data_IF_156731716250
#
_entry.id   IF_156731716250
#
_cell.length_a   1.000
_cell.length_b   1.000
_cell.length_c   1.000
_cell.angle_alpha   90.00
_cell.angle_beta   90.00
_cell.angle_gamma   90.00
#
_symmetry.space_group_name_H-M   'P 1'
#
loop_
_entity.id
_entity.type
_entity.pdbx_description
1 polymer ?
#
# COMPACT_ATOMS: atom_id res chain seq x y z
N UNK A 1 -4.89 10.01 17.31
CA UNK A 1 -3.49 8.86 16.76
C UNK A 1 -3.94 7.88 16.14
N UNK A 2 -3.70 7.76 14.57
CA UNK A 2 -4.38 6.69 13.80
C UNK A 2 -3.91 5.52 14.06
N UNK A 3 -2.81 5.35 15.02
CA UNK A 3 -2.11 3.88 15.14
C UNK A 3 -3.06 3.05 15.43
N UNK A 4 -3.87 3.05 16.74
CA UNK A 4 -4.78 1.98 17.66
C UNK A 4 -6.25 1.54 16.57
N UNK A 5 -6.80 2.83 16.01
CA UNK A 5 -7.66 1.79 14.97
C UNK A 5 -6.91 1.34 13.69
N UNK A 6 -6.31 1.32 13.23
CA UNK A 6 -5.31 0.95 12.57
C UNK A 6 -5.31 -0.69 12.79
N UNK A 7 -4.57 -1.29 14.09
CA UNK A 7 -4.32 -1.79 14.59
C UNK A 7 -5.04 -2.60 15.15
N UNK A 8 -6.34 -2.63 15.56
CA UNK A 8 -7.61 -3.23 16.02
C UNK A 8 -7.79 -3.94 14.77
N UNK A 9 -8.11 -3.10 13.68
CA UNK A 9 -8.42 -4.44 12.57
C UNK A 9 -7.27 -4.82 11.61
N UNK A 10 -6.14 -4.45 11.51
CA UNK A 10 -4.94 -5.69 11.15
C UNK A 10 -5.06 -6.92 11.98
N UNK A 11 -5.42 -6.68 13.12
CA UNK A 11 -5.97 -8.03 14.15
C UNK A 11 -7.41 -8.49 14.11
N UNK A 12 -7.91 -8.13 13.32
CA UNK A 12 -9.55 -8.37 13.18
C UNK A 12 -9.71 -9.23 12.22
N UNK A 13 -8.83 -8.55 10.81
CA UNK A 13 -8.74 -8.75 9.96
C UNK A 13 -7.40 -10.48 9.64
N UNK A 14 -6.51 -10.51 10.49
CA UNK A 14 -6.14 -11.62 10.61
C UNK A 14 -6.64 -12.74 11.23
N UNK A 15 -7.83 -12.24 11.93
CA UNK A 15 -8.86 -13.41 12.92
C UNK A 15 -9.39 -13.75 11.51
N UNK A 16 -10.15 -13.18 10.57
CA UNK A 16 -10.96 -13.24 9.77
C UNK A 16 -10.50 -14.15 8.38
N UNK A 17 -8.90 -14.20 8.10
CA UNK A 17 -8.46 -14.85 6.94
C UNK A 17 -7.36 -16.00 7.21
N UNK A 18 -6.79 -15.94 8.99
CA UNK A 18 -5.91 -16.68 9.25
C UNK A 18 -6.95 -17.54 10.62
N UNK A 19 -7.72 -17.18 10.50
CA UNK A 19 -8.66 -17.92 11.92
C UNK A 19 -8.12 -17.32 13.17
N UNK A 20 -6.74 -16.63 13.63
CA UNK A 20 -6.52 -16.20 14.57
C UNK A 20 -6.14 -14.67 14.37
N UNK A 21 -6.46 -14.15 15.65
CA UNK A 21 -5.44 -12.52 15.77
C UNK A 21 -3.68 -12.55 15.57
N UNK A 22 -3.67 -11.29 14.95
CA UNK A 22 -2.38 -10.80 15.02
C UNK A 22 -2.34 -9.81 15.67
N UNK A 23 -0.88 -9.44 16.19
CA UNK A 23 -0.95 -7.68 16.67
C UNK A 23 0.30 -7.21 16.65
N UNK A 24 0.44 -6.18 17.05
CA UNK A 24 1.97 -5.43 16.64
C UNK A 24 2.25 -5.41 15.33
N UNK A 25 1.53 -4.47 14.27
CA UNK A 25 1.90 -4.53 13.16
C UNK A 25 2.65 -3.91 12.65
N UNK A 26 3.66 -2.77 13.09
CA UNK A 26 4.63 -2.67 12.93
C UNK A 26 6.14 -3.82 13.13
N UNK A 27 5.61 -4.58 13.75
CA UNK A 27 6.92 -6.11 13.56
C UNK A 27 6.65 -6.47 12.12
N UNK A 28 5.46 -6.38 11.63
CA UNK A 28 5.31 -7.04 10.56
C UNK A 28 5.84 -5.86 8.87
N UNK A 29 6.00 -4.60 9.35
CA UNK A 29 6.51 -3.54 8.19
C UNK A 29 7.47 -4.33 7.41
N UNK A 30 8.60 -4.71 7.29
CA UNK A 30 9.51 -5.24 6.07
C UNK A 30 8.63 -6.32 5.02
N UNK A 31 7.56 -7.27 5.73
CA UNK A 31 6.89 -8.24 5.35
C UNK A 31 6.07 -7.38 4.38
N UNK A 32 5.33 -6.81 4.77
CA UNK A 32 4.32 -5.69 4.84
C UNK A 32 4.86 -4.89 3.17
N UNK A 33 5.81 -4.35 3.54
CA UNK A 33 6.29 -3.38 2.13
C UNK A 33 6.91 -4.21 1.50
N UNK A 34 7.55 -5.27 1.34
CA UNK A 34 8.58 -6.17 0.43
C UNK A 34 8.54 -6.12 -1.07
N UNK A 35 7.07 -6.15 -1.10
CA UNK A 35 6.87 -6.09 -2.58
C UNK A 35 6.29 -4.82 -3.38
N UNK A 36 6.03 -3.97 -2.44
CA UNK A 36 5.27 -2.54 -2.44
C UNK A 36 6.29 -1.06 -2.27
N UNK A 37 5.94 -0.48 -3.48
CA UNK A 37 6.92 0.87 -3.57
C UNK A 37 6.37 1.95 -2.72
N UNK A 38 7.10 1.50 -1.76
CA UNK A 38 7.30 2.51 -0.65
C UNK A 38 7.77 4.03 -0.99
N UNK A 39 6.99 4.79 0.18
CA UNK A 39 8.03 5.89 0.39
C UNK A 39 8.98 6.47 0.92
N UNK A 40 10.04 7.46 0.15
CA UNK A 40 11.30 7.57 0.88
C UNK A 40 10.99 8.98 1.81
N UNK A 41 11.57 8.74 3.20
CA UNK A 41 11.41 9.83 3.91
C UNK A 41 12.42 11.11 3.44
N UNK A 42 12.46 11.69 3.36
CA UNK A 42 13.21 13.05 3.21
C UNK A 42 13.15 14.38 3.98
N UNK A 43 13.86 15.36 3.86
CA UNK A 43 14.15 16.51 5.18
C UNK A 43 14.19 17.93 4.34
N UNK A 44 12.87 18.55 4.65
CA UNK A 44 12.47 19.64 4.09
C UNK A 44 13.67 20.86 3.70
N UNK A 45 13.66 21.22 2.68
CA UNK A 45 14.61 22.11 2.06
C UNK A 45 14.51 23.76 2.79
N UNK A 46 13.59 23.72 3.72
CA UNK A 46 13.26 24.85 4.53
C UNK A 46 13.61 24.84 5.80
N UNK A 47 12.98 23.98 6.59
CA UNK A 47 12.73 23.59 7.77
C UNK A 47 13.30 22.48 8.52
N UNK A 48 14.08 21.45 7.38
CA UNK A 48 14.44 20.03 8.00
C UNK A 48 13.66 19.14 8.39
N UNK A 49 12.33 19.69 8.54
CA UNK A 49 11.11 18.84 9.08
C UNK A 49 11.41 17.53 8.14
N UNK A 50 10.81 16.13 8.38
CA UNK A 50 10.60 14.85 7.20
C UNK A 50 9.24 15.12 6.56
N UNK A 51 9.70 15.17 5.02
CA UNK A 51 8.69 14.74 4.04
C UNK A 51 8.82 13.58 3.63
N UNK A 52 7.45 12.96 2.52
CA UNK A 52 7.71 11.95 2.26
C UNK A 52 7.51 12.05 1.16
N UNK A 53 8.60 11.44 0.08
CA UNK A 53 8.47 11.64 -1.15
C UNK A 53 7.93 10.22 -1.95
N UNK A 54 7.05 10.48 -2.67
CA UNK A 54 6.78 8.57 -3.79
C UNK A 54 8.14 8.18 -4.28
N UNK A 55 7.85 7.58 -4.50
CA UNK A 55 9.16 6.69 -5.45
C UNK A 55 9.42 6.76 -6.87
N UNK A 56 8.52 7.68 -7.68
CA UNK A 56 8.83 8.21 -8.56
C UNK A 56 9.86 9.07 -9.19
N UNK A 57 10.58 8.64 -10.11
CA UNK A 57 11.87 9.11 -10.83
C UNK A 57 12.35 10.45 -10.51
N UNK A 58 10.92 11.87 -11.10
CA UNK A 58 10.74 13.08 -11.06
C UNK A 58 11.07 13.39 -9.49
N UNK A 59 10.78 12.75 -8.54
CA UNK A 59 10.85 13.14 -6.72
C UNK A 59 12.40 12.55 -7.07
N UNK A 60 13.03 11.98 -7.25
CA UNK A 60 14.55 11.90 -7.03
C UNK A 60 15.64 12.79 -7.77
N UNK A 61 15.07 13.11 -9.04
CA UNK A 61 15.75 14.42 -9.27
C UNK A 61 16.35 15.56 -8.66
N UNK A 62 14.65 15.78 -7.76
CA UNK A 62 14.68 17.27 -6.78
C UNK A 62 14.48 16.72 -5.51
N UNK A 63 15.10 15.61 -4.91
CA UNK A 63 15.35 15.15 -3.25
C UNK A 63 15.53 16.89 -2.58
N UNK A 64 16.88 17.73 -2.96
CA UNK A 64 17.23 18.86 -2.25
C UNK A 64 16.16 19.87 -2.21
N UNK A 65 15.29 19.81 -3.11
CA UNK A 65 14.38 21.13 -3.28
C UNK A 65 12.56 20.98 -2.76
N UNK A 66 12.98 19.82 -1.92
CA UNK A 66 10.96 19.65 -1.28
C UNK A 66 10.93 20.01 -0.37
N UNK A 67 10.23 20.49 -0.08
CA UNK A 67 9.45 21.22 1.34
C UNK A 67 8.27 20.69 1.52
N UNK A 68 7.35 20.64 2.97
CA UNK A 68 6.18 20.78 3.07
C UNK A 68 4.98 21.58 2.62
N UNK A 69 4.77 20.70 2.64
CA UNK A 69 2.63 22.08 1.96
C UNK A 69 2.59 23.06 2.65
N UNK A 70 2.50 22.96 4.09
CA UNK A 70 2.38 24.28 4.53
C UNK A 70 3.45 25.26 4.53
N UNK A 71 4.45 25.13 4.20
CA UNK A 71 5.74 25.91 3.79
C UNK A 71 5.45 26.33 2.44
N UNK A 72 5.18 25.19 1.69
CA UNK A 72 4.84 25.71 0.11
C UNK A 72 3.58 27.01 -0.21
N UNK A 73 2.66 26.73 0.84
CA UNK A 73 1.81 27.51 0.77
C UNK A 73 2.28 29.14 1.31
N UNK A 74 3.09 29.04 2.40
CA UNK A 74 3.89 30.28 2.29
C UNK A 74 4.39 31.04 1.44
N UNK A 75 5.29 30.23 1.29
CA UNK A 75 6.24 30.28 -0.31
C UNK A 75 5.83 30.91 -1.40
N UNK A 76 4.42 30.58 -1.92
CA UNK A 76 3.88 30.72 -2.30
C UNK A 76 2.74 32.18 -2.10
N UNK A 77 3.12 32.59 -1.30
CA UNK A 77 2.73 34.32 -0.68
C UNK A 77 3.63 35.63 -2.09
N UNK A 78 4.68 34.92 -1.91
CA UNK A 78 6.00 35.29 -2.55
C UNK A 78 5.33 35.89 -4.26
N UNK A 79 5.64 36.96 -4.71
CA UNK A 79 5.70 37.20 -6.19
C UNK A 79 6.50 37.91 -6.13
N UNK A 80 6.89 37.88 -7.85
CA UNK A 80 7.96 38.95 -8.58
C UNK A 80 7.39 40.34 -8.78
N UNK A 81 8.39 41.18 -8.42
CA UNK A 81 7.68 42.16 -8.58
C UNK A 81 6.96 42.25 -10.47
N UNK A 82 6.59 43.12 -11.19
CA UNK A 82 6.37 43.15 -12.06
C UNK A 82 7.23 43.72 -13.02
N UNK A 83 8.04 44.25 -12.76
CA UNK A 83 9.72 44.43 -13.41
C UNK A 83 10.67 43.41 -13.76
N UNK A 84 10.82 43.04 -12.33
CA UNK A 84 11.58 41.63 -12.49
C UNK A 84 11.06 40.34 -13.83
N UNK A 85 9.10 40.41 -13.42
CA UNK A 85 8.82 39.38 -14.05
C UNK A 85 8.79 39.56 -15.70
N UNK A 86 9.01 41.26 -15.95
CA UNK A 86 9.30 41.30 -17.45
C UNK A 86 10.92 41.26 -17.76
N UNK A 87 11.80 41.23 -16.67
CA UNK A 87 13.30 41.03 -16.72
C UNK A 87 13.17 39.79 -16.91
N UNK A 88 12.52 39.00 -16.69
CA UNK A 88 12.61 37.19 -16.77
C UNK A 88 13.21 37.22 -18.30
N UNK A 89 14.36 36.04 -18.19
CA UNK A 89 14.64 35.32 -19.38
C UNK A 89 15.24 34.14 -19.34
N UNK A 90 15.65 32.95 -20.29
CA UNK A 90 16.33 32.16 -20.01
C UNK A 90 17.17 32.00 -19.38
N UNK A 91 18.61 33.23 -19.86
CA UNK A 91 19.67 32.87 -19.05
C UNK A 91 20.22 33.60 -17.40
N UNK A 92 18.57 34.13 -17.18
CA UNK A 92 18.98 35.34 -15.87
C UNK A 92 17.58 34.04 -15.00
N UNK A 93 17.16 33.08 -15.32
CA UNK A 93 15.46 32.34 -14.71
C UNK A 93 16.35 31.61 -13.24
N UNK A 94 17.10 31.10 -13.64
CA UNK A 94 18.28 30.39 -12.15
C UNK A 94 18.53 31.28 -11.21
N UNK A 95 18.88 32.08 -11.41
CA UNK A 95 18.87 33.34 -10.53
C UNK A 95 17.93 33.73 -9.64
N UNK A 96 16.72 34.76 -10.87
CA UNK A 96 15.46 35.14 -10.63
C UNK A 96 14.46 34.37 -9.93
N UNK A 97 14.40 32.97 -10.33
CA UNK A 97 13.53 32.13 -9.39
C UNK A 97 14.16 31.34 -8.12
N UNK A 98 15.54 31.93 -8.12
CA UNK A 98 15.91 31.49 -6.75
C UNK A 98 15.22 31.02 -5.19
N UNK A 99 14.58 32.01 -5.18
CA UNK A 99 13.62 31.78 -4.09
C UNK A 99 11.67 31.28 -3.77
N UNK A 100 11.94 30.80 -5.42
CA UNK A 100 10.65 29.83 -5.58
C UNK A 100 10.93 28.60 -6.47
N UNK A 101 12.51 27.87 -6.72
CA UNK A 101 12.79 26.98 -7.03
C UNK A 101 12.17 25.79 -6.07
N UNK A 102 11.98 25.87 -4.80
CA UNK A 102 11.34 24.59 -3.88
C UNK A 102 9.89 24.54 -4.36
N UNK A 103 9.74 22.91 -4.03
CA UNK A 103 8.05 22.37 -3.95
C UNK A 103 7.69 21.32 -3.20
N UNK A 104 6.77 21.54 -3.16
CA UNK A 104 6.04 20.79 -1.96
C UNK A 104 5.45 19.24 -2.77
N UNK A 105 6.22 18.42 -2.29
CA UNK A 105 5.39 17.58 -3.11
C UNK A 105 4.82 16.55 -2.53
N UNK A 106 4.19 16.93 -1.25
CA UNK A 106 2.81 16.60 -0.72
C UNK A 106 1.69 17.73 -1.37
N UNK A 107 0.30 16.13 -1.56
CA UNK A 107 -0.52 16.51 -2.08
C UNK A 107 -1.95 16.19 -1.42
N UNK A 108 -2.70 17.02 -0.89
CA UNK A 108 -3.67 16.52 0.09
C UNK A 108 -5.28 17.38 -0.25
N UNK A 109 -6.23 16.57 -0.57
CA UNK A 109 -7.34 17.00 -0.96
C UNK A 109 -8.09 16.63 0.05
N UNK A 110 -9.23 17.51 0.12
CA UNK A 110 -10.66 16.99 0.98
C UNK A 110 -10.46 16.44 2.19
N UNK A 111 -10.97 16.29 3.16
CA UNK A 111 -11.47 16.00 4.69
C UNK A 111 -10.83 14.90 4.70
N UNK A 112 -9.20 15.36 6.05
CA UNK A 112 -8.39 13.70 6.04
C UNK A 112 -8.32 13.62 7.81
N UNK A 113 -8.66 12.43 8.20
CA UNK A 113 -8.69 11.70 9.62
C UNK A 113 -7.33 11.11 9.64
N UNK A 114 -6.66 11.62 10.56
CA UNK A 114 -5.38 11.13 11.59
C UNK A 114 -4.65 10.47 10.66
N UNK A 115 -4.54 10.90 9.48
CA UNK A 115 -3.43 10.35 8.29
C UNK A 115 -1.95 10.92 8.36
N UNK A 116 -1.08 9.35 8.64
CA UNK A 116 0.69 9.62 9.27
C UNK A 116 1.53 9.02 8.22
N UNK A 117 2.80 9.69 7.86
CA UNK A 117 3.72 9.42 7.74
C UNK A 117 3.12 9.02 5.77
N UNK A 118 2.52 9.92 5.36
CA UNK A 118 1.86 9.80 3.59
C UNK A 118 2.45 10.78 2.88
N UNK A 119 2.86 10.62 1.89
CA UNK A 119 3.18 11.31 0.60
C UNK A 119 1.91 12.01 0.70
N UNK A 120 1.02 11.54 -0.55
CA UNK A 120 -0.09 12.00 -1.16
C UNK A 120 -1.37 11.40 -0.80
N UNK A 121 -2.45 12.07 -0.37
CA UNK A 121 -3.83 11.38 -0.20
C UNK A 121 -4.99 12.33 -0.37
N UNK A 122 -5.97 11.71 -0.18
CA UNK A 122 -7.48 12.55 -0.31
C UNK A 122 -8.54 12.02 0.20
N UNK A 123 -9.30 12.22 0.83
CA UNK A 123 -10.88 11.82 1.68
C UNK A 123 -10.33 10.31 2.10
N UNK A 124 -9.73 10.19 2.98
CA UNK A 124 -9.11 9.77 3.79
C UNK A 124 -8.88 9.33 5.12
N UNK A 125 -9.14 8.74 6.02
CA UNK A 125 -9.06 8.33 7.50
C UNK A 125 -8.39 7.17 7.82
N UNK A 126 -7.71 7.28 9.45
CA UNK A 126 -6.70 6.50 9.69
C UNK A 126 -5.74 5.60 8.96
N UNK A 127 -4.72 6.28 8.09
CA UNK A 127 -3.97 5.58 7.46
C UNK A 127 -2.70 5.08 7.24
N UNK A 128 -1.85 4.60 7.22
CA UNK A 128 -0.48 4.98 8.19
C UNK A 128 0.83 4.40 7.38
N UNK A 129 1.85 4.71 7.01
CA UNK A 129 3.21 4.62 5.99
C UNK A 129 2.66 4.28 4.30
N UNK A 130 1.93 5.08 3.78
CA UNK A 130 1.96 4.72 2.48
C UNK A 130 2.12 5.95 1.74
N UNK A 131 0.90 5.86 0.12
CA UNK A 131 1.34 6.99 -0.55
C UNK A 131 -0.09 6.65 -1.69
N UNK A 132 -0.42 8.26 -2.27
CA UNK A 132 -1.29 7.92 -2.67
C UNK A 132 -2.54 7.30 -2.32
N UNK A 133 -3.17 7.44 -0.80
CA UNK A 133 -4.56 7.04 0.13
C UNK A 133 -5.83 8.12 -0.49
N UNK A 134 -6.32 7.32 -1.53
CA UNK A 134 -7.92 8.61 -2.08
C UNK A 134 -8.95 7.44 -1.51
N UNK A 135 -9.97 8.19 -0.48
CA UNK A 135 -10.92 7.41 -0.28
C UNK A 135 -10.32 6.46 0.41
N UNK A 136 -9.73 6.34 1.72
CA UNK A 136 -9.43 4.57 2.02
C UNK A 136 -9.23 5.05 3.57
N UNK A 137 -9.59 3.97 4.04
CA UNK A 137 -9.84 4.01 5.33
C UNK A 137 -9.45 3.16 6.29
N UNK A 138 -8.82 3.06 7.60
CA UNK A 138 -7.17 2.10 8.19
C UNK A 138 -6.85 1.19 7.20
N UNK A 139 -5.38 2.16 6.51
CA UNK A 139 -4.74 1.50 5.54
C UNK A 139 -3.49 1.87 6.45
N UNK A 140 -2.71 0.86 5.82
CA UNK A 140 -1.18 0.94 5.96
C UNK A 140 -0.22 -0.07 5.01
N UNK A 141 1.22 0.75 4.89
CA UNK A 141 2.10 -0.03 4.36
C UNK A 141 1.84 -0.76 2.42
N UNK A 142 1.29 1.04 2.06
CA UNK A 142 0.21 0.53 0.77
C UNK A 142 0.57 1.85 -0.15
N UNK A 143 0.73 1.80 -1.54
CA UNK A 143 0.54 2.64 -2.41
C UNK A 143 -0.87 2.58 -3.43
N UNK A 144 -1.98 3.23 -3.88
CA UNK A 144 -2.88 3.43 -4.25
C UNK A 144 -4.09 2.48 -4.05
N UNK A 145 -4.64 2.82 -2.86
CA UNK A 145 -5.74 2.20 -2.35
C UNK A 145 -7.05 3.48 -2.93
N UNK A 146 -8.24 2.83 -3.39
CA UNK A 146 -9.26 4.23 -3.88
C UNK A 146 -10.52 3.06 -3.83
N UNK A 147 -10.80 2.51 -2.98
CA UNK A 147 -11.60 2.64 -1.43
C UNK A 147 -11.45 1.78 -0.78
N UNK A 148 -10.95 1.57 0.65
CA UNK A 148 -10.50 0.51 1.26
C UNK A 148 -11.34 0.67 2.75
N UNK A 149 -11.24 -0.44 3.55
CA UNK A 149 -11.72 -0.72 4.39
C UNK A 149 -11.55 -2.21 4.77
N UNK A 150 -10.47 -2.76 5.07
CA UNK A 150 -9.00 -2.93 4.99
C UNK A 150 -7.82 -2.98 4.69
N UNK A 151 -6.57 -2.07 4.20
CA UNK A 151 -5.66 -3.29 3.18
C UNK A 151 -4.39 -3.25 3.80
N UNK A 152 -3.38 -4.20 3.86
CA UNK A 152 -1.94 -3.97 4.38
C UNK A 152 -0.67 -4.94 4.05
N UNK A 153 -0.09 -5.26 3.00
CA UNK A 153 0.52 -3.74 2.09
C UNK A 153 0.71 -4.00 0.66
N UNK A 154 0.49 -3.18 0.02
CA UNK A 154 -0.49 -3.06 -1.17
C UNK A 154 0.26 -2.66 -2.29
N UNK A 155 0.53 -2.76 -3.23
CA UNK A 155 0.86 -2.59 -4.76
C UNK A 155 0.10 -3.42 -6.43
N UNK A 156 -1.42 -2.85 -5.73
CA UNK A 156 -2.07 -2.09 -5.66
C UNK A 156 -3.64 -2.43 -5.91
N UNK A 157 -4.38 -1.62 -5.10
CA UNK A 157 -6.06 -1.96 -5.01
C UNK A 157 -6.89 -0.94 -5.18
N UNK A 158 -8.24 -1.17 -5.85
CA UNK A 158 -9.01 -0.40 -6.21
C UNK A 158 -10.95 -0.66 -5.60
N UNK A 159 -10.79 -1.31 -4.57
CA UNK A 159 -11.71 -1.50 -4.05
C UNK A 159 -11.58 -2.84 -2.81
N UNK A 160 -11.41 -2.97 -1.62
CA UNK A 160 -11.64 -4.00 -0.42
C UNK A 160 -12.54 -3.80 0.78
N UNK A 161 -12.86 -4.99 0.86
CA UNK A 161 -13.16 -5.03 2.65
C UNK A 161 -12.85 -6.48 2.65
N UNK A 162 -12.10 -7.07 3.06
CA UNK A 162 -10.73 -6.88 3.93
C UNK A 162 -9.63 -7.48 3.14
N UNK A 163 -8.02 -7.23 3.18
CA UNK A 163 -6.42 -7.47 2.45
C UNK A 163 -5.41 -7.90 3.13
N UNK A 164 -4.48 -8.46 2.78
CA UNK A 164 -3.49 -8.52 3.52
C UNK A 164 -2.65 -9.78 2.50
N UNK A 165 -1.69 -9.70 1.76
CA UNK A 165 -1.13 -8.86 0.82
C UNK A 165 -1.20 -8.43 -0.26
N UNK A 166 -1.61 -7.42 -1.30
CA UNK A 166 -1.84 -7.49 -2.15
C UNK A 166 -1.36 -6.98 -3.76
N UNK A 167 -1.53 -7.29 -4.37
CA UNK A 167 -0.67 -6.75 -5.72
C UNK A 167 -1.83 -6.22 -7.25
N UNK A 168 -1.79 -5.55 -7.80
CA UNK A 168 -2.15 -4.51 -9.09
C UNK A 168 -3.66 -5.85 -9.01
N UNK A 169 -5.02 -5.20 -8.69
CA UNK A 169 -5.99 -6.24 -8.89
C UNK A 169 -7.48 -5.61 -8.44
N UNK A 170 -8.66 -5.84 -8.90
CA UNK A 170 -9.74 -5.57 -9.13
C UNK A 170 -10.90 -6.06 -8.27
N UNK A 171 -11.64 -5.49 -7.53
CA UNK A 171 -12.79 -5.42 -6.60
C UNK A 171 -12.11 -7.51 -6.37
N UNK A 172 -11.41 -7.21 -4.94
CA UNK A 172 -10.97 -8.45 -3.81
C UNK A 172 -11.22 -8.47 -2.63
N UNK A 173 -11.72 -9.58 -2.10
CA UNK A 173 -12.58 -9.62 -0.56
C UNK A 173 -11.97 -10.72 0.08
N UNK A 174 -11.20 -10.41 1.38
CA UNK A 174 -10.37 -11.75 2.36
C UNK A 174 -9.53 -12.46 1.42
N UNK A 175 -8.71 -11.96 0.61
CA UNK A 175 -7.66 -12.53 -0.34
C UNK A 175 -6.53 -12.59 0.52
N UNK A 176 -5.42 -13.18 0.48
CA UNK A 176 -4.14 -13.42 1.23
C UNK A 176 -3.24 -13.72 -0.32
N UNK A 177 -1.77 -13.32 -0.68
CA UNK A 177 -1.29 -13.15 -1.56
C UNK A 177 -1.89 -13.33 -2.93
N UNK A 178 -2.63 -12.49 -3.25
CA UNK A 178 -3.19 -12.48 -4.74
C UNK A 178 -2.76 -11.32 -5.76
N UNK A 179 -2.59 -11.53 -6.99
CA UNK A 179 -1.75 -10.68 -7.71
C UNK A 179 -2.54 -10.58 -9.03
N UNK A 180 -2.90 -9.73 -9.44
CA UNK A 180 -3.92 -9.03 -11.26
C UNK A 180 -5.10 -10.45 -11.36
N UNK A 181 -5.50 -10.10 -10.39
CA UNK A 181 -6.88 -11.29 -10.33
C UNK A 181 -8.62 -10.17 -10.33
N UNK A 182 -9.37 -10.50 -10.56
CA UNK A 182 -10.40 -9.48 -10.86
C UNK A 182 -11.57 -10.36 -10.41
N UNK A 183 -12.64 -9.14 -9.29
CA UNK A 183 -14.16 -9.94 -9.05
C UNK A 183 -13.60 -11.52 -8.16
N UNK A 184 -12.05 -11.60 -7.17
CA UNK A 184 -12.22 -12.98 -6.54
C UNK A 184 -12.15 -12.43 -5.06
N UNK A 185 -12.88 -13.41 -4.47
CA UNK A 185 -12.95 -13.59 -2.76
C UNK A 185 -12.52 -14.81 -2.18
N UNK A 186 -11.96 -14.72 -1.13
CA UNK A 186 -11.90 -15.87 -0.18
C UNK A 186 -10.15 -16.83 -0.87
N UNK A 187 -9.27 -16.33 -1.72
CA UNK A 187 -8.18 -16.51 -2.84
C UNK A 187 -7.04 -16.78 -1.83
N UNK A 188 -6.56 -17.28 -1.70
CA UNK A 188 -4.53 -17.61 -1.28
C UNK A 188 -4.12 -18.10 -2.33
N UNK A 189 -2.57 -17.25 -2.45
CA UNK A 189 -1.92 -17.36 -3.54
C UNK A 189 -2.66 -17.92 -5.02
N UNK A 190 -3.45 -17.10 -5.25
CA UNK A 190 -3.74 -16.88 -6.62
C UNK A 190 -2.81 -15.55 -7.53
N UNK A 191 -2.83 -15.85 -9.10
CA UNK A 191 -2.05 -14.89 -9.68
C UNK A 191 -3.48 -15.33 -11.08
N UNK A 192 -3.13 -14.04 -11.64
CA UNK A 192 -4.07 -14.04 -13.15
C UNK A 192 -5.81 -14.68 -13.21
N UNK A 193 -6.18 -14.07 -11.90
CA UNK A 193 -7.62 -14.93 -11.70
C UNK A 193 -8.93 -13.98 -12.25
N UNK A 194 -10.05 -14.89 -12.91
CA UNK A 194 -11.39 -14.06 -12.90
C UNK A 194 -12.23 -14.57 -12.29
N UNK A 195 -13.44 -13.96 -11.57
CA UNK A 195 -14.26 -14.61 -10.52
C UNK A 195 -13.80 -16.10 -10.19
N UNK A 196 -12.75 -15.83 -9.26
CA UNK A 196 -12.83 -17.00 -9.05
C UNK A 196 -12.80 -16.84 -7.27
N UNK A 197 -13.37 -18.32 -6.80
CA UNK A 197 -14.17 -17.83 -5.08
C UNK A 197 -13.63 -18.94 -4.57
N UNK A 198 -12.89 -19.21 -3.29
CA UNK A 198 -12.71 -20.14 -2.16
C UNK A 198 -11.85 -20.58 -2.98
N UNK A 199 -10.52 -20.35 -3.40
CA UNK A 199 -9.30 -21.34 -4.39
C UNK A 199 -8.00 -20.87 -3.36
N UNK A 200 -7.17 -22.04 -3.76
CA UNK A 200 -5.70 -21.39 -3.63
C UNK A 200 -4.63 -22.54 -4.30
N UNK A 201 -3.60 -21.20 -4.97
CA UNK A 201 -3.09 -22.03 -5.72
C UNK A 201 -3.29 -22.02 -7.21
N UNK A 202 -4.21 -21.11 -7.72
CA UNK A 202 -4.92 -21.09 -9.13
C UNK A 202 -4.07 -19.73 -9.96
N UNK A 203 -3.92 -20.31 -11.05
CA UNK A 203 -2.71 -19.16 -11.89
C UNK A 203 -3.98 -19.01 -13.10
N UNK A 204 -4.20 -18.32 -13.90
CA UNK A 204 -4.13 -18.29 -14.86
C UNK A 204 -5.81 -18.82 -15.51
N UNK A 205 -6.72 -18.37 -14.50
CA UNK A 205 -7.96 -19.21 -14.08
C UNK A 205 -9.12 -18.46 -14.23
N UNK A 206 -10.45 -19.12 -14.46
CA UNK A 206 -11.68 -17.97 -14.42
C UNK A 206 -12.71 -19.01 -13.79
N UNK A 207 -13.68 -18.57 -13.18
CA UNK A 207 -15.14 -19.07 -12.36
C UNK A 207 -14.59 -20.30 -12.12
N UNK A 208 -13.75 -20.20 -11.21
CA UNK A 208 -13.58 -21.88 -10.25
C UNK A 208 -13.89 -21.52 -8.90
N UNK A 209 -14.41 -22.39 -7.83
CA UNK A 209 -15.08 -22.13 -6.69
C UNK A 209 -14.47 -24.12 -5.96
N UNK A 210 -13.96 -23.60 -4.84
CA UNK A 210 -13.51 -24.57 -3.80
C UNK A 210 -12.37 -25.68 -4.71
N UNK A 211 -11.34 -24.59 -5.50
CA UNK A 211 -10.46 -24.84 -5.65
C UNK A 211 -8.94 -25.28 -5.53
N UNK A 212 -7.94 -25.84 -5.67
CA UNK A 212 -6.56 -26.24 -5.34
C UNK A 212 -5.80 -26.23 -6.60
N UNK A 213 -4.61 -25.46 -7.44
CA UNK A 213 -4.13 -25.89 -8.64
C UNK A 213 -4.85 -25.90 -9.43
N UNK A 214 -5.68 -25.30 -9.55
CA UNK A 214 -6.90 -25.38 -11.00
C UNK A 214 -8.23 -26.14 -11.40
N UNK A 215 -7.80 -27.38 -9.87
CA UNK A 215 -8.48 -27.87 -10.46
C UNK A 215 -9.69 -28.16 -8.85
N UNK A 216 -11.28 -28.30 -9.05
CA UNK A 216 -12.32 -27.99 -8.41
C UNK A 216 -12.34 -29.42 -7.38
N UNK A 217 -12.35 -29.12 -6.26
CA UNK A 217 -12.76 -30.34 -5.54
C UNK A 217 -13.94 -30.36 -4.77
N UNK A 218 -14.40 -31.28 -4.00
CA UNK A 218 -15.70 -31.42 -2.83
C UNK A 218 -15.32 -30.48 -2.05
N UNK A 219 -16.37 -30.20 -1.59
CA UNK A 219 -16.19 -28.73 -0.63
C UNK A 219 -15.25 -29.09 0.61
N UNK A 220 -15.78 -30.15 1.33
CA UNK A 220 -15.69 -30.65 2.48
C UNK A 220 -13.93 -31.40 2.04
N UNK A 221 -13.26 -31.66 1.72
CA UNK A 221 -11.77 -31.72 1.17
C UNK A 221 -11.34 -30.59 0.68
N UNK A 222 -11.65 -29.33 -0.14
CA UNK A 222 -11.37 -28.12 0.44
C UNK A 222 -10.42 -27.42 1.55
N UNK A 223 -11.84 -27.95 2.20
CA UNK A 223 -11.77 -27.06 3.44
C UNK A 223 -10.77 -27.46 4.61
N UNK A 224 -10.63 -29.31 4.36
CA UNK A 224 -9.89 -29.66 4.98
C UNK A 224 -7.93 -29.25 4.81
N UNK A 225 -7.95 -29.18 3.03
CA UNK A 225 -6.53 -28.40 2.63
C UNK A 225 -6.08 -26.70 3.39
N UNK A 226 -7.48 -26.13 3.14
CA UNK A 226 -7.73 -24.80 3.78
C UNK A 226 -6.85 -24.68 5.27
N UNK A 227 -7.39 -25.41 5.57
CA UNK A 227 -7.24 -25.29 7.47
C UNK A 227 -5.73 -25.39 7.72
N UNK A 228 -5.31 -26.47 7.02
CA UNK A 228 -3.83 -26.79 7.16
C UNK A 228 -2.96 -25.82 6.76
N UNK A 229 -3.16 -25.10 5.49
CA UNK A 229 -2.35 -24.36 4.75
C UNK A 229 -2.25 -22.88 5.63
N UNK A 230 -3.65 -22.64 6.02
CA UNK A 230 -3.77 -21.62 6.98
C UNK A 230 -3.35 -21.51 8.75
N UNK A 231 -2.88 -22.64 9.46
CA UNK A 231 -2.55 -22.84 10.38
C UNK A 231 -0.79 -22.81 10.40
N UNK A 232 -0.63 -23.10 9.06
CA UNK A 232 1.12 -23.22 8.72
C UNK A 232 1.48 -21.43 8.35
N UNK A 233 0.50 -20.64 7.44
CA UNK A 233 0.25 -19.52 7.39
C UNK A 233 1.01 -18.56 8.59
N UNK A 234 -0.58 -19.11 9.61
CA UNK A 234 0.00 -18.18 10.89
C UNK A 234 1.02 -18.70 12.01
N UNK A 235 1.22 -19.65 11.96
CA UNK A 235 2.41 -20.19 12.87
C UNK A 235 3.91 -19.28 12.04
N UNK A 236 4.38 -19.31 10.81
CA UNK A 236 4.99 -18.27 10.02
C UNK A 236 4.69 -16.98 10.73
N UNK A 237 4.17 -16.69 10.35
CA UNK A 237 3.78 -15.06 10.87
C UNK A 237 4.08 -14.83 11.97
N UNK A 238 3.09 -15.31 13.04
CA UNK A 238 3.93 -15.39 14.56
C UNK A 238 5.02 -15.44 14.84
N UNK A 239 6.08 -16.56 14.38
CA UNK A 239 6.93 -16.49 14.87
C UNK A 239 8.12 -15.92 13.80
N UNK A 240 8.28 -15.21 12.50
CA UNK A 240 8.94 -15.32 12.22
C UNK A 240 8.66 -13.43 11.54
N UNK A 241 7.72 -12.81 11.87
CA UNK A 241 6.94 -11.59 11.49
C UNK A 241 6.77 -11.50 10.00
N UNK A 242 6.84 -12.53 9.08
CA UNK A 242 6.96 -12.41 7.93
C UNK A 242 6.06 -14.02 7.13
N UNK A 243 6.01 -14.00 6.18
CA UNK A 243 6.58 -15.15 5.23
C UNK A 243 7.46 -15.41 4.03
N UNK A 244 8.29 -16.10 4.21
CA UNK A 244 9.76 -15.92 3.45
C UNK A 244 9.08 -16.24 1.50
N UNK A 245 8.19 -17.07 1.32
CA UNK A 245 7.41 -17.14 0.22
C UNK A 245 6.10 -16.14 -0.22
N UNK A 246 5.80 -15.86 -1.40
CA UNK A 246 4.74 -15.03 -1.69
C UNK A 246 4.82 -15.63 -3.54
N UNK A 247 3.17 -14.85 -3.67
CA UNK A 247 2.76 -15.45 -5.24
C UNK A 247 3.83 -15.45 -5.77
N UNK A 248 4.99 -14.39 -6.19
CA UNK A 248 5.98 -14.47 -6.83
C UNK A 248 7.31 -15.27 -6.82
N UNK A 249 7.34 -16.62 -5.70
CA UNK A 249 8.34 -17.20 -5.55
C UNK A 249 8.12 -18.71 -4.78
N UNK A 250 6.64 -18.91 -5.17
CA UNK A 250 6.42 -20.30 -3.80
C UNK A 250 6.82 -21.77 -4.41
N UNK A 251 7.75 -21.60 -5.49
CA UNK A 251 8.35 -22.85 -6.50
C UNK A 251 9.25 -22.71 -5.38
N UNK A 252 9.86 -21.87 -4.52
CA UNK A 252 11.18 -22.03 -3.48
C UNK A 252 10.91 -22.87 -2.31
N UNK A 253 9.44 -23.09 -2.01
CA UNK A 253 8.65 -23.61 -0.81
C UNK A 253 9.77 -25.06 -0.55
N UNK A 254 9.50 -26.42 -1.00
CA UNK A 254 10.01 -26.96 -1.16
C UNK A 254 11.47 -27.29 -0.80
N UNK A 255 12.20 -26.30 -0.99
CA UNK A 255 13.78 -26.66 -0.63
C UNK A 255 14.05 -26.67 0.90
N UNK A 256 13.01 -26.34 2.04
CA UNK A 256 13.31 -25.99 3.33
C UNK A 256 12.78 -27.06 4.39
N UNK A 257 11.87 -28.12 3.85
CA UNK A 257 11.11 -29.20 4.61
C UNK A 257 12.23 -30.59 4.25
#
# INVERSE_FOLDING_TARGET
MAYPAIEKAFSSLAKVLLGRELSDLDSYAEWLSRDVRMLTPQKSALSGKTVYLSFFSFFQETRGRVIKLDEGEELGKKSLSLESARGLSLSNAAEMLREIKLYAAESVVGENIEVEEVGQHGYSSFCYRGDAFVYSKYCAYSFWPRSGEYIFGSDFVFSSKFCLKCYSSVNITRCFEVSHSVNCSDCYFCHNCENVHDSMFCFNSKNLRHAVGNRELPREEYLEIKERMLSQVYGMLQKEKGIPYGIFNLSEWKKNE
#
